data_IF_105163761232
#
_entry.id   IF_105163761232
#
_cell.length_a   1.000
_cell.length_b   1.000
_cell.length_c   1.000
_cell.angle_alpha   90.00
_cell.angle_beta   90.00
_cell.angle_gamma   90.00
#
_symmetry.space_group_name_H-M   'P 1'
#
loop_
_entity.id
_entity.type
_entity.pdbx_description
1 polymer ?
#
# COMPACT_ATOMS: atom_id res chain seq x y z
N UNK A 1 -11.00 5.59 7.30
CA UNK A 1 -9.39 5.63 7.59
C UNK A 1 -8.74 6.27 6.69
N UNK A 2 -7.91 7.45 7.46
CA UNK A 2 -6.68 8.21 6.28
C UNK A 2 -5.46 8.06 6.56
N UNK A 3 -4.47 7.34 5.77
CA UNK A 3 -3.28 7.04 5.96
C UNK A 3 -2.26 8.03 5.48
N UNK A 4 -1.15 8.73 6.42
CA UNK A 4 -0.33 9.39 5.86
C UNK A 4 1.29 8.98 5.05
N UNK A 5 1.22 9.04 3.92
CA UNK A 5 2.40 8.39 3.59
C UNK A 5 3.94 9.51 3.33
N UNK A 6 4.88 9.22 2.98
CA UNK A 6 6.01 9.77 2.13
C UNK A 6 5.54 10.33 1.03
N UNK A 7 5.84 11.20 -0.15
CA UNK A 7 5.56 11.85 -1.62
C UNK A 7 6.17 10.23 -2.23
N UNK A 8 7.08 9.81 -1.83
CA UNK A 8 7.77 8.67 -2.74
C UNK A 8 6.97 7.31 -2.66
N UNK A 9 6.38 7.24 -1.41
CA UNK A 9 5.68 5.97 -1.06
C UNK A 9 4.32 6.27 -1.42
N UNK A 10 3.45 7.46 -1.65
CA UNK A 10 2.06 7.86 -2.22
C UNK A 10 2.40 7.45 -3.25
N UNK A 11 3.42 7.76 -4.28
CA UNK A 11 3.51 7.65 -5.60
C UNK A 11 3.66 6.62 -5.88
N UNK A 12 4.36 5.22 -5.55
CA UNK A 12 4.55 4.13 -5.66
C UNK A 12 2.90 3.17 -5.28
N UNK A 13 2.64 3.18 -4.31
CA UNK A 13 1.22 3.12 -3.84
C UNK A 13 0.08 3.51 -5.18
N UNK A 14 -0.08 4.81 -5.68
CA UNK A 14 -0.69 4.71 -6.77
C UNK A 14 -0.46 4.26 -7.96
N UNK A 15 0.80 3.74 -8.05
CA UNK A 15 1.62 3.54 -9.48
C UNK A 15 1.22 2.01 -9.81
N UNK A 16 1.42 1.44 -8.73
CA UNK A 16 1.79 0.01 -8.89
C UNK A 16 0.23 -0.72 -7.83
N UNK A 17 -0.78 -0.27 -6.88
CA UNK A 17 -1.37 -0.26 -6.32
C UNK A 17 -3.13 -0.50 -6.92
N UNK A 18 -3.70 -1.91 -7.10
CA UNK A 18 -5.00 -2.40 -7.31
C UNK A 18 -5.66 -1.83 -7.12
N UNK A 19 -6.42 -0.29 -6.99
CA UNK A 19 -7.64 0.05 -6.30
C UNK A 19 -9.34 -0.14 -6.55
N UNK A 20 -9.07 -1.12 -7.70
CA UNK A 20 -10.42 -1.50 -8.26
C UNK A 20 -11.11 -3.04 -7.32
N UNK A 21 -9.89 -3.12 -6.41
CA UNK A 21 -10.47 -4.24 -5.67
C UNK A 21 -11.18 -3.90 -4.26
N UNK A 22 -11.35 -2.65 -4.09
CA UNK A 22 -11.85 -1.99 -3.61
C UNK A 22 -13.57 -1.77 -3.21
N UNK A 23 -14.16 -2.31 -2.56
CA UNK A 23 -15.45 -2.24 -2.58
C UNK A 23 -16.11 -0.78 -2.09
N UNK A 24 -15.66 -0.37 -1.74
CA UNK A 24 -16.30 1.06 -1.10
C UNK A 24 -15.30 1.91 -1.80
N UNK A 25 -16.02 3.39 -1.62
CA UNK A 25 -14.90 4.79 -2.40
C UNK A 25 -13.69 4.52 -1.26
N UNK A 26 -12.87 5.16 -2.02
CA UNK A 26 -11.46 5.60 -1.66
C UNK A 26 -11.17 7.20 -2.19
N UNK A 27 -10.24 7.68 -1.75
CA UNK A 27 -9.70 8.86 -2.13
C UNK A 27 -8.54 9.29 -1.95
N UNK A 28 -7.66 9.81 -2.93
CA UNK A 28 -6.64 10.29 -3.41
C UNK A 28 -6.16 11.44 -3.22
N UNK A 29 -5.41 11.95 -2.06
CA UNK A 29 -4.85 13.31 -2.07
C UNK A 29 -3.44 13.51 -2.46
N UNK A 30 -3.01 14.05 -3.83
CA UNK A 30 -1.34 14.39 -4.07
C UNK A 30 -0.93 15.47 -3.35
N UNK A 31 -1.45 16.48 -2.69
CA UNK A 31 -0.89 17.54 -2.63
C UNK A 31 -0.47 17.12 -0.74
N UNK A 32 -1.04 16.29 -0.15
CA UNK A 32 -1.02 15.83 0.91
C UNK A 32 0.03 14.48 1.38
N UNK A 33 0.16 13.80 0.01
CA UNK A 33 0.39 12.28 0.28
C UNK A 33 -0.25 11.36 1.19
N UNK A 34 -1.57 11.77 0.86
CA UNK A 34 -2.92 11.19 2.20
C UNK A 34 -3.72 10.21 0.64
N UNK A 35 -4.34 8.77 1.31
CA UNK A 35 -4.95 7.97 1.04
C UNK A 35 -6.15 7.92 1.73
N UNK A 36 -7.45 7.75 2.01
CA UNK A 36 -8.46 7.64 2.23
C UNK A 36 -8.94 6.53 2.13
N UNK A 37 -9.41 5.43 2.41
CA UNK A 37 -9.91 4.49 2.50
C UNK A 37 -10.67 3.94 3.52
N UNK A 38 -12.18 2.96 2.75
CA UNK A 38 -13.32 3.08 3.68
C UNK A 38 -13.28 1.96 4.79
N UNK A 39 -13.51 2.10 5.95
CA UNK A 39 -13.19 1.02 7.13
C UNK A 39 -13.08 -0.41 7.29
N UNK A 40 -14.23 -0.12 5.67
CA UNK A 40 -14.40 -2.14 5.46
C UNK A 40 -13.38 -2.69 5.19
N UNK A 41 -12.76 -1.75 4.10
CA UNK A 41 -11.82 -2.26 3.26
C UNK A 41 -10.02 -1.72 3.36
N UNK A 42 -10.11 -1.64 5.03
CA UNK A 42 -8.71 -1.49 5.45
C UNK A 42 -7.72 -2.58 5.21
N UNK A 43 -8.62 -3.60 5.56
CA UNK A 43 -7.72 -5.05 5.17
C UNK A 43 -7.43 -5.45 3.47
N UNK A 44 -8.58 -4.91 2.77
CA UNK A 44 -8.04 -5.01 1.41
C UNK A 44 -7.13 -4.03 0.99
N UNK A 45 -7.08 -3.14 1.65
CA UNK A 45 -5.80 -1.78 1.48
C UNK A 45 -4.70 -2.10 1.71
N UNK A 46 -4.85 -3.41 2.62
CA UNK A 46 -3.22 -3.86 3.30
C UNK A 46 -3.05 -5.20 2.55
N UNK A 47 -3.75 -5.38 1.92
CA UNK A 47 -3.75 -6.56 0.98
C UNK A 47 -3.13 -6.18 -0.54
N UNK A 48 -3.75 -5.48 -0.80
CA UNK A 48 -3.53 -4.39 -2.32
C UNK A 48 -2.09 -4.47 -2.03
N UNK A 49 -1.13 -3.60 -0.84
CA UNK A 49 -0.23 -3.47 -0.77
C UNK A 49 1.27 -4.63 -0.49
N UNK A 50 0.66 -5.62 0.25
CA UNK A 50 1.04 -6.69 0.12
C UNK A 50 1.57 -7.13 -1.09
N UNK A 51 0.72 -7.28 -2.17
CA UNK A 51 0.70 -7.90 -3.38
C UNK A 51 1.76 -7.04 -4.28
N UNK A 52 1.85 -5.80 -4.03
CA UNK A 52 2.75 -4.77 -4.77
C UNK A 52 4.33 -5.51 -4.34
N UNK A 53 4.37 -5.97 -3.25
CA UNK A 53 5.88 -6.42 -2.70
C UNK A 53 6.10 -7.78 -3.64
N UNK A 54 4.55 -8.54 -3.56
CA UNK A 54 5.25 -10.12 -3.99
C UNK A 54 5.32 -10.14 -5.93
N UNK A 55 4.19 -8.85 -6.28
CA UNK A 55 4.23 -8.89 -7.90
C UNK A 55 6.05 -8.15 -8.70
N UNK A 56 6.02 -6.84 -7.75
CA UNK A 56 6.82 -6.26 -8.64
C UNK A 56 8.28 -6.18 -7.50
N UNK A 57 8.14 -6.64 -6.66
CA UNK A 57 9.18 -6.98 -5.67
C UNK A 57 10.05 -7.78 -5.50
N UNK A 58 9.99 -8.95 -6.07
CA UNK A 58 10.69 -9.98 -6.15
C UNK A 58 11.72 -9.91 -7.98
N UNK A 59 13.04 -10.17 -7.48
CA UNK A 59 13.84 -10.23 -8.73
C UNK A 59 13.04 -11.43 -9.73
N UNK A 60 14.57 -10.94 -11.17
CA UNK A 60 13.83 -12.01 -12.31
C UNK A 60 13.10 -13.80 -12.22
N UNK A 61 14.32 -14.22 -10.99
CA UNK A 61 13.89 -15.70 -11.08
C UNK A 61 12.54 -15.81 -9.62
N UNK A 62 12.33 -14.82 -9.16
CA UNK A 62 11.46 -14.89 -7.89
C UNK A 62 12.17 -15.46 -6.85
N UNK A 63 13.54 -15.56 -6.29
CA UNK A 63 14.05 -16.37 -5.83
C UNK A 63 14.49 -15.32 -4.24
N UNK A 64 14.98 -13.87 -4.92
CA UNK A 64 15.11 -12.71 -3.68
C UNK A 64 14.03 -11.56 -3.50
N UNK A 65 13.87 -10.76 -2.86
CA UNK A 65 13.55 -9.66 -2.22
C UNK A 65 14.45 -8.89 -2.82
N UNK A 66 13.41 -7.75 -3.38
CA UNK A 66 14.62 -6.63 -3.83
C UNK A 66 13.95 -5.04 -3.21
N UNK A 67 15.05 -4.45 -2.91
CA UNK A 67 15.24 -2.91 -2.07
C UNK A 67 13.43 -2.95 -2.56
N UNK A 68 12.88 -2.54 -3.77
CA UNK A 68 11.54 -2.01 -4.01
C UNK A 68 10.36 -3.08 -3.44
N UNK A 69 10.47 -4.25 -3.28
CA UNK A 69 10.04 -5.19 -2.15
C UNK A 69 9.80 -5.22 -1.03
N UNK A 70 11.16 -5.03 -0.53
CA UNK A 70 11.44 -4.67 1.24
C UNK A 70 10.43 -3.23 1.47
N UNK A 71 10.49 -2.11 0.11
CA UNK A 71 10.20 -0.71 0.87
C UNK A 71 8.51 -0.74 0.82
N UNK A 72 8.01 -1.95 -0.14
CA UNK A 72 6.61 -2.27 -0.25
C UNK A 72 6.28 -2.69 1.48
N UNK A 73 6.97 -3.67 2.05
CA UNK A 73 6.76 -4.40 3.31
C UNK A 73 6.83 -3.24 4.40
N UNK A 74 7.80 -2.07 4.40
CA UNK A 74 8.01 -1.48 5.29
C UNK A 74 6.08 -0.17 5.14
N UNK A 75 5.87 -0.35 3.84
CA UNK A 75 4.25 0.26 3.73
C UNK A 75 3.40 -0.56 4.47
N UNK A 76 3.61 -2.07 4.23
CA UNK A 76 2.47 -2.96 4.68
C UNK A 76 2.40 -2.83 6.37
N UNK A 77 3.68 -2.47 6.91
CA UNK A 77 3.73 -3.14 8.33
C UNK A 77 3.67 -1.11 9.00
N UNK A 78 3.87 -0.37 8.57
CA UNK A 78 2.87 1.20 8.75
C UNK A 78 1.64 0.70 9.39
N UNK A 79 0.96 0.35 7.63
CA UNK A 79 -0.35 0.45 7.62
C UNK A 79 -0.91 -0.55 8.23
N UNK A 80 -0.24 -1.55 8.54
CA UNK A 80 -1.31 -2.71 9.42
C UNK A 80 -0.86 -2.26 11.29
N UNK A 81 0.39 -1.53 11.76
CA UNK A 81 0.07 -0.96 12.85
C UNK A 81 -0.96 0.21 13.17
N UNK A 82 -1.18 0.82 12.28
CA UNK A 82 -2.22 2.16 12.34
C UNK A 82 -3.60 1.12 12.51
N UNK A 83 -3.79 0.22 11.73
CA UNK A 83 -5.48 -0.08 11.44
C UNK A 83 -5.69 -1.03 12.72
N UNK A 84 -4.11 -2.01 13.48
CA UNK A 84 -4.12 -2.41 14.89
C UNK A 84 -4.13 -2.06 15.92
N UNK A 85 -3.59 -0.58 16.07
CA UNK A 85 -3.05 0.06 17.13
C UNK A 85 -4.25 1.22 17.56
N UNK A 86 -5.17 1.03 16.82
CA UNK A 86 -6.20 2.24 16.39
C UNK A 86 -7.48 1.89 17.94
#
# INVERSE_FOLDING_TARGET
MIFNFKKDEYEMLVKYGDFEDLEYPYKLFPETSQIEINNKDVSMFQCIISNISVVYGMDENQNNMTDFGYKALDIYDKVYFQIHNE
#
